data_IF_648532327647
#
_entry.id   IF_648532327647
#
_cell.length_a   1.000
_cell.length_b   1.000
_cell.length_c   1.000
_cell.angle_alpha   90.00
_cell.angle_beta   90.00
_cell.angle_gamma   90.00
#
_symmetry.space_group_name_H-M   'P 1'
#
loop_
_entity.id
_entity.type
_entity.pdbx_description
1 polymer ?
#
# COMPACT_ATOMS: atom_id res chain seq x y z
N UNK A 1 -65.72 3.32 17.20
CA UNK A 1 -64.59 3.58 18.04
C UNK A 1 -63.58 2.56 17.91
N UNK A 2 -62.44 3.65 17.15
CA UNK A 2 -60.80 3.46 17.43
C UNK A 2 -60.05 3.86 16.34
N UNK A 3 -59.38 4.66 16.74
CA UNK A 3 -58.58 5.53 15.82
C UNK A 3 -57.16 5.25 16.11
N UNK A 4 -56.19 5.48 15.04
CA UNK A 4 -55.07 5.16 14.69
C UNK A 4 -54.74 5.37 13.14
N UNK A 5 -53.69 5.96 13.40
CA UNK A 5 -53.26 6.87 12.36
C UNK A 5 -52.56 7.06 10.88
N UNK A 6 -53.06 7.97 9.99
CA UNK A 6 -52.37 8.09 8.57
C UNK A 6 -50.73 8.65 8.39
N UNK A 7 -49.71 8.81 7.70
CA UNK A 7 -48.70 8.60 6.92
C UNK A 7 -48.77 10.03 5.78
N UNK A 8 -47.81 10.58 5.65
CA UNK A 8 -46.31 11.29 6.01
C UNK A 8 -46.73 12.45 5.51
N UNK A 9 -45.31 13.45 5.45
CA UNK A 9 -43.49 13.63 4.87
C UNK A 9 -43.16 14.62 5.48
N UNK A 10 -41.83 14.13 5.08
CA UNK A 10 -40.49 14.95 4.90
C UNK A 10 -40.54 15.96 5.78
N UNK A 11 -39.55 16.58 6.30
CA UNK A 11 -38.98 17.51 6.43
C UNK A 11 -38.25 17.56 7.91
N UNK A 12 -36.59 17.13 7.97
CA UNK A 12 -36.13 16.83 9.44
C UNK A 12 -34.45 17.09 9.26
N UNK A 13 -34.05 17.75 8.63
CA UNK A 13 -32.15 18.23 8.09
C UNK A 13 -32.12 18.09 9.65
N UNK A 14 -30.39 17.60 9.90
CA UNK A 14 -29.75 17.62 10.84
C UNK A 14 -29.21 19.16 11.28
N UNK A 15 -28.72 19.35 12.13
CA UNK A 15 -27.85 20.17 12.60
C UNK A 15 -26.77 19.48 13.64
N UNK A 16 -25.16 19.61 13.12
CA UNK A 16 -23.82 19.02 13.57
C UNK A 16 -23.28 20.12 15.63
N UNK A 17 -22.69 19.12 15.76
CA UNK A 17 -21.66 20.06 16.42
C UNK A 17 -21.90 21.10 17.31
N UNK A 18 -21.52 20.53 18.72
CA UNK A 18 -19.87 20.80 19.32
C UNK A 18 -20.36 22.28 20.09
N UNK A 19 -20.72 22.46 21.61
CA UNK A 19 -18.98 22.53 23.00
C UNK A 19 -18.34 24.04 22.53
N UNK A 20 -19.07 24.74 23.47
CA UNK A 20 -18.21 25.63 24.24
C UNK A 20 -16.97 26.61 23.99
N UNK A 21 -17.16 28.07 24.03
CA UNK A 21 -16.17 28.92 24.74
C UNK A 21 -16.75 30.49 24.43
N UNK A 22 -17.19 31.01 25.81
CA UNK A 22 -16.42 32.79 26.75
C UNK A 22 -16.25 33.41 25.98
N UNK A 23 -16.97 34.38 26.45
CA UNK A 23 -17.47 35.87 26.33
C UNK A 23 -15.98 36.62 26.22
N UNK A 24 -15.60 37.58 25.15
CA UNK A 24 -14.86 38.83 24.97
C UNK A 24 -15.36 39.62 25.97
N UNK A 25 -13.90 40.82 26.67
CA UNK A 25 -13.91 41.76 27.09
C UNK A 25 -12.88 42.72 26.30
N UNK A 26 -12.50 43.61 26.19
CA UNK A 26 -11.50 44.63 25.75
C UNK A 26 -11.52 45.80 26.76
N UNK A 27 -9.86 45.69 27.02
CA UNK A 27 -9.67 46.87 28.01
C UNK A 27 -8.24 47.32 27.64
N UNK A 28 -8.24 48.63 27.32
CA UNK A 28 -7.05 48.75 27.19
C UNK A 28 -5.38 49.55 27.86
N UNK A 29 -4.59 49.12 27.00
CA UNK A 29 -3.15 50.16 27.44
C UNK A 29 -2.03 50.06 28.79
N UNK A 30 -1.08 49.58 28.71
CA UNK A 30 -0.18 50.39 29.42
C UNK A 30 1.45 49.93 28.76
N UNK A 31 2.10 50.96 28.25
CA UNK A 31 3.38 50.55 27.42
C UNK A 31 4.49 50.23 29.00
N UNK A 32 5.41 49.74 28.78
CA UNK A 32 7.01 49.50 29.02
C UNK A 32 7.48 48.91 28.42
N UNK A 33 8.42 50.03 27.92
CA UNK A 33 10.07 49.89 27.11
C UNK A 33 10.42 48.73 28.06
N UNK A 34 11.46 47.92 27.07
CA UNK A 34 12.63 47.50 27.31
C UNK A 34 12.76 47.17 26.39
N UNK A 35 14.83 47.52 25.71
CA UNK A 35 15.25 46.85 24.57
C UNK A 35 16.28 46.00 24.83
N UNK A 36 16.77 45.14 24.05
CA UNK A 36 17.27 44.11 24.32
C UNK A 36 17.35 43.04 22.95
N UNK A 37 18.56 43.75 21.95
CA UNK A 37 19.06 42.88 21.00
C UNK A 37 19.83 41.52 20.73
N UNK A 38 19.84 40.68 20.06
CA UNK A 38 19.83 39.16 20.06
C UNK A 38 20.94 38.50 20.16
N UNK A 39 20.64 37.27 21.01
CA UNK A 39 21.79 36.46 21.02
C UNK A 39 22.08 35.37 20.49
N UNK A 40 22.44 34.83 19.35
CA UNK A 40 23.00 33.75 18.67
C UNK A 40 23.83 33.00 19.43
N UNK A 41 23.31 31.40 20.09
CA UNK A 41 23.60 30.62 20.82
C UNK A 41 23.64 29.40 19.88
N UNK A 42 23.78 28.85 19.25
CA UNK A 42 24.79 27.12 19.49
C UNK A 42 23.34 26.39 19.06
N UNK A 43 23.75 26.52 17.56
CA UNK A 43 23.74 25.36 16.76
C UNK A 43 23.66 23.41 17.43
N UNK A 44 22.85 23.27 17.85
CA UNK A 44 22.32 21.16 17.56
C UNK A 44 23.23 21.04 16.59
N UNK A 45 25.00 20.87 17.00
CA UNK A 45 25.44 20.23 15.99
C UNK A 45 25.45 18.83 16.68
N UNK A 46 24.51 17.95 15.76
CA UNK A 46 24.91 16.65 15.88
C UNK A 46 26.50 15.90 16.72
N UNK A 47 26.69 15.87 17.08
CA UNK A 47 28.41 14.60 17.81
C UNK A 47 27.75 13.52 17.85
N UNK A 48 27.50 13.10 16.57
CA UNK A 48 27.49 11.42 16.39
C UNK A 48 29.51 11.37 16.70
N UNK A 49 29.59 10.94 18.27
CA UNK A 49 30.98 10.73 18.32
C UNK A 49 31.15 9.54 17.74
N UNK A 50 32.24 9.70 16.90
CA UNK A 50 33.15 8.93 16.40
C UNK A 50 33.34 7.78 17.24
N UNK A 51 33.15 6.55 17.48
CA UNK A 51 33.75 5.65 18.16
C UNK A 51 33.73 4.51 16.77
N UNK A 52 35.23 4.15 16.01
CA UNK A 52 35.22 3.50 15.07
C UNK A 52 35.86 2.27 15.87
N UNK A 53 35.05 1.53 16.70
CA UNK A 53 35.13 0.11 16.68
C UNK A 53 34.72 -0.62 15.95
N UNK A 54 35.64 -1.16 15.01
CA UNK A 54 35.48 -2.18 13.79
C UNK A 54 34.23 -2.98 13.91
N UNK A 55 32.81 -2.20 13.43
CA UNK A 55 31.74 -3.42 13.61
C UNK A 55 31.97 -3.83 11.85
N UNK A 56 32.77 -5.22 12.02
CA UNK A 56 32.46 -5.96 10.35
C UNK A 56 31.20 -6.55 10.56
N UNK A 57 30.40 -5.92 9.36
CA UNK A 57 28.95 -6.56 9.04
C UNK A 57 29.17 -8.25 9.11
N UNK A 58 28.34 -8.75 9.97
CA UNK A 58 28.23 -10.58 9.07
C UNK A 58 28.00 -10.60 7.54
N UNK A 59 29.35 -11.82 8.08
CA UNK A 59 29.42 -12.03 6.41
C UNK A 59 28.02 -12.51 6.12
N UNK A 60 27.51 -12.25 5.22
CA UNK A 60 26.25 -13.03 4.99
C UNK A 60 26.30 -14.40 3.98
N UNK A 61 26.19 -15.83 4.20
CA UNK A 61 26.20 -16.41 3.63
C UNK A 61 25.24 -16.38 1.99
N UNK A 62 25.78 -15.12 1.36
CA UNK A 62 24.30 -15.20 0.71
C UNK A 62 25.13 -14.93 -0.83
N UNK A 63 26.79 -15.32 -1.13
CA UNK A 63 27.32 -15.14 -1.90
C UNK A 63 27.19 -16.14 -3.06
N UNK A 64 27.14 -17.47 -2.17
CA UNK A 64 26.63 -18.78 -3.46
C UNK A 64 25.28 -18.58 -3.93
N UNK A 65 24.11 -18.05 -3.01
CA UNK A 65 22.88 -17.74 -3.58
C UNK A 65 22.76 -16.90 -4.82
N UNK A 66 23.35 -15.45 -4.66
CA UNK A 66 24.00 -14.85 -5.62
C UNK A 66 24.23 -14.81 -7.24
N UNK A 67 25.16 -16.13 -6.83
CA UNK A 67 25.74 -16.85 -7.98
C UNK A 67 24.62 -17.70 -8.64
N UNK A 68 23.69 -18.46 -7.94
CA UNK A 68 22.27 -19.12 -8.00
C UNK A 68 21.54 -18.49 -9.45
N UNK A 69 21.52 -17.30 -8.38
CA UNK A 69 20.16 -16.59 -8.92
C UNK A 69 21.14 -15.27 -9.92
N UNK A 70 21.46 -15.79 -11.12
CA UNK A 70 22.27 -14.47 -12.26
C UNK A 70 21.83 -13.32 -12.48
N UNK A 71 22.70 -12.33 -12.89
CA UNK A 71 23.24 -11.30 -12.40
C UNK A 71 21.97 -9.96 -13.28
N UNK A 72 20.77 -10.98 -13.47
CA UNK A 72 19.04 -10.50 -13.96
C UNK A 72 18.58 -10.83 -12.56
N UNK A 73 18.75 -11.45 -11.06
CA UNK A 73 17.78 -11.97 -10.26
C UNK A 73 17.18 -10.25 -10.01
N UNK A 74 18.34 -9.81 -9.96
CA UNK A 74 17.34 -7.95 -9.08
C UNK A 74 16.75 -6.95 -10.04
N UNK A 75 16.80 -7.49 -11.37
CA UNK A 75 16.19 -6.93 -12.33
C UNK A 75 14.64 -6.88 -12.18
N UNK A 76 13.90 -6.09 -11.82
CA UNK A 76 12.48 -5.24 -11.90
C UNK A 76 11.57 -5.90 -12.90
N UNK A 77 10.45 -6.81 -13.34
CA UNK A 77 10.01 -7.27 -13.82
C UNK A 77 8.68 -6.26 -14.14
N UNK A 78 8.72 -5.59 -15.02
CA UNK A 78 7.59 -4.57 -15.57
C UNK A 78 6.40 -5.34 -15.75
N UNK A 79 5.48 -4.91 -15.03
CA UNK A 79 4.16 -5.66 -15.72
C UNK A 79 3.23 -4.05 -16.15
N UNK A 80 2.47 -3.96 -17.52
CA UNK A 80 2.20 -3.14 -17.97
C UNK A 80 0.72 -3.51 -18.81
N UNK A 81 -0.11 -2.73 -18.35
CA UNK A 81 -1.44 -3.21 -19.41
C UNK A 81 -1.68 -2.90 -20.94
N UNK A 82 -0.91 -2.29 -21.13
CA UNK A 82 -0.60 -1.49 -22.14
C UNK A 82 0.45 -2.50 -23.11
N UNK A 83 0.10 -2.65 -24.60
CA UNK A 83 0.78 -3.57 -25.03
C UNK A 83 1.71 -2.91 -25.98
N UNK A 84 2.59 -2.05 -24.89
CA UNK A 84 3.92 -1.28 -25.13
C UNK A 84 4.20 -0.80 -23.92
N UNK A 85 5.67 -0.41 -23.87
CA UNK A 85 5.99 0.06 -23.04
C UNK A 85 6.56 1.81 -23.28
N UNK A 86 6.27 2.81 -22.49
CA UNK A 86 6.54 3.93 -23.04
C UNK A 86 8.17 4.11 -22.59
N UNK A 87 8.67 4.44 -23.98
CA UNK A 87 10.43 5.20 -24.01
C UNK A 87 11.02 3.77 -23.90
N UNK A 88 10.91 2.72 -24.20
CA UNK A 88 11.31 1.40 -24.66
C UNK A 88 11.13 1.19 -26.03
N UNK A 89 11.61 0.23 -26.54
CA UNK A 89 11.79 -0.69 -27.94
C UNK A 89 11.21 -1.91 -27.58
N UNK A 90 10.27 -2.65 -28.28
CA UNK A 90 10.32 -4.52 -28.18
C UNK A 90 10.95 -4.48 -28.98
N UNK A 91 11.77 -5.96 -28.57
CA UNK A 91 13.18 -6.23 -29.36
C UNK A 91 12.38 -7.61 -29.93
N UNK A 92 11.75 -8.37 -28.89
CA UNK A 92 10.87 -9.91 -29.56
C UNK A 92 9.93 -9.80 -28.17
N UNK A 93 9.23 -10.92 -28.64
CA UNK A 93 8.19 -11.38 -28.18
C UNK A 93 8.17 -12.80 -27.39
N UNK A 94 8.47 -13.20 -26.40
CA UNK A 94 8.76 -14.37 -25.97
C UNK A 94 7.34 -15.72 -25.43
N UNK A 95 6.08 -15.34 -26.01
CA UNK A 95 5.05 -16.01 -25.78
C UNK A 95 4.17 -15.27 -24.73
N UNK A 96 2.97 -15.76 -25.12
CA UNK A 96 1.69 -15.62 -24.30
C UNK A 96 1.78 -16.35 -23.18
N UNK A 97 1.32 -15.47 -21.66
CA UNK A 97 1.23 -15.96 -20.52
C UNK A 97 -0.08 -16.12 -20.47
N UNK A 98 -0.72 -17.37 -19.71
CA UNK A 98 -1.76 -17.13 -18.92
C UNK A 98 -2.06 -18.10 -17.65
N UNK A 99 -1.97 -17.71 -16.57
CA UNK A 99 -2.01 -18.28 -15.31
C UNK A 99 -3.72 -17.59 -14.51
N UNK A 100 -4.03 -19.30 -13.87
CA UNK A 100 -4.94 -19.03 -12.93
C UNK A 100 -5.09 -19.52 -12.17
N UNK A 101 -5.22 -18.74 -10.85
CA UNK A 101 -4.84 -18.80 -9.51
C UNK A 101 -5.66 -19.49 -8.39
N UNK A 102 -5.95 -20.10 -8.02
CA UNK A 102 -6.78 -20.26 -6.93
C UNK A 102 -6.56 -20.11 -5.78
N UNK A 103 -7.52 -19.24 -4.67
CA UNK A 103 -7.07 -19.23 -3.11
C UNK A 103 -7.91 -19.12 -2.29
N UNK A 104 -7.73 -19.89 -1.16
CA UNK A 104 -9.03 -20.36 0.15
C UNK A 104 -8.26 -20.07 1.41
N UNK A 105 -9.15 -19.34 2.36
CA UNK A 105 -8.76 -19.21 3.83
C UNK A 105 -9.97 -19.30 4.42
N UNK A 106 -9.56 -19.55 5.57
CA UNK A 106 -10.68 -20.12 6.81
C UNK A 106 -10.58 -18.93 8.02
N UNK A 107 -9.70 -18.08 7.81
CA UNK A 107 -9.28 -17.16 9.27
C UNK A 107 -9.38 -15.53 8.90
N UNK A 108 -10.15 -15.28 7.49
CA UNK A 108 -9.89 -14.23 6.56
C UNK A 108 -10.05 -12.70 8.03
N UNK A 109 -11.35 -13.39 9.16
CA UNK A 109 -10.98 -12.04 10.44
C UNK A 109 -9.63 -11.84 11.04
N UNK A 110 -9.24 -12.92 11.41
CA UNK A 110 -8.44 -12.81 12.20
C UNK A 110 -6.56 -12.36 11.19
N UNK A 111 -6.57 -12.40 9.85
CA UNK A 111 -5.62 -12.03 8.97
C UNK A 111 -5.83 -10.91 8.62
N UNK A 112 -6.42 -9.71 8.91
CA UNK A 112 -6.92 -8.45 8.94
C UNK A 112 -8.28 -7.86 7.72
N UNK A 113 -9.21 -9.07 7.61
CA UNK A 113 -10.24 -9.16 7.09
C UNK A 113 -9.84 -9.43 5.59
N UNK A 114 -11.39 -9.51 4.71
CA UNK A 114 -11.18 -9.15 3.11
C UNK A 114 -10.31 -8.94 2.91
N UNK A 115 -10.01 -7.39 2.69
CA UNK A 115 -9.72 -6.65 2.17
C UNK A 115 -7.60 -6.94 2.52
N UNK A 116 -7.28 -7.36 3.25
CA UNK A 116 -5.98 -8.29 3.74
C UNK A 116 -5.80 -9.36 2.65
N UNK A 117 -7.02 -10.24 2.54
CA UNK A 117 -6.91 -11.63 1.78
C UNK A 117 -6.88 -10.73 0.49
N UNK A 118 -7.63 -10.03 0.13
CA UNK A 118 -7.57 -10.17 -1.68
C UNK A 118 -5.96 -8.89 -2.26
N UNK A 119 -5.64 -8.63 -1.28
CA UNK A 119 -4.22 -7.69 -0.95
C UNK A 119 -3.11 -8.35 -1.25
N UNK A 120 -3.21 -9.11 -0.20
CA UNK A 120 -2.25 -10.40 -0.43
C UNK A 120 -2.41 -11.67 -1.65
N UNK A 121 -3.49 -11.78 -1.57
CA UNK A 121 -4.12 -12.63 -2.98
C UNK A 121 -3.36 -12.18 -3.62
N UNK A 122 -3.53 -11.28 -4.50
CA UNK A 122 -3.08 -10.56 -5.93
C UNK A 122 -1.41 -10.37 -5.66
N UNK A 123 -1.20 -9.92 -4.19
CA UNK A 123 0.54 -9.91 -4.48
C UNK A 123 1.09 -11.61 -4.95
N UNK A 124 0.56 -12.06 -4.07
CA UNK A 124 1.10 -13.23 -4.50
C UNK A 124 0.76 -14.37 -6.17
N UNK A 125 -0.09 -13.38 -6.49
CA UNK A 125 -0.03 -13.93 -7.78
C UNK A 125 0.39 -12.79 -8.57
N UNK A 126 0.54 -12.08 -8.64
CA UNK A 126 1.86 -10.94 -9.55
C UNK A 126 3.44 -11.44 -9.08
N UNK A 127 3.40 -11.70 -7.84
CA UNK A 127 4.94 -12.09 -7.71
C UNK A 127 4.96 -13.49 -8.58
N UNK A 128 4.22 -14.46 -9.05
CA UNK A 128 4.33 -15.27 -9.90
C UNK A 128 3.91 -15.15 -11.17
N UNK A 129 3.49 -14.59 -11.45
CA UNK A 129 3.52 -13.84 -12.58
C UNK A 129 5.14 -13.31 -13.29
N UNK A 130 5.86 -12.35 -12.32
CA UNK A 130 6.86 -12.03 -12.63
C UNK A 130 7.80 -13.10 -12.49
N UNK A 131 8.15 -14.07 -11.12
CA UNK A 131 8.48 -15.22 -11.67
C UNK A 131 8.45 -16.00 -13.31
N UNK A 132 6.98 -16.33 -13.60
CA UNK A 132 7.16 -16.54 -14.95
C UNK A 132 7.99 -15.82 -16.29
N UNK A 133 7.47 -14.42 -16.04
CA UNK A 133 8.31 -13.89 -17.22
C UNK A 133 9.83 -13.87 -17.10
N UNK A 134 10.40 -13.81 -15.64
CA UNK A 134 12.01 -14.01 -15.88
C UNK A 134 12.05 -15.12 -15.86
N UNK A 135 11.48 -16.41 -16.07
CA UNK A 135 12.01 -17.70 -16.00
C UNK A 135 11.91 -18.10 -17.82
N UNK A 136 10.68 -17.05 -18.68
CA UNK A 136 11.15 -17.34 -20.05
C UNK A 136 12.53 -16.27 -20.96
N UNK A 137 13.35 -15.62 -19.78
CA UNK A 137 13.59 -14.32 -19.72
C UNK A 137 13.30 -13.17 -19.98
N UNK A 138 12.59 -13.24 -19.98
CA UNK A 138 11.76 -11.86 -20.53
C UNK A 138 12.19 -11.08 -19.46
N UNK A 139 11.85 -9.20 -19.33
CA UNK A 139 11.77 -8.42 -18.26
C UNK A 139 10.77 -7.29 -18.24
N UNK A 140 9.94 -7.69 -19.38
CA UNK A 140 8.49 -7.23 -19.31
C UNK A 140 7.23 -7.90 -19.49
N UNK A 141 6.11 -7.93 -18.82
CA UNK A 141 5.20 -8.60 -19.57
C UNK A 141 4.36 -7.61 -20.10
N UNK A 142 3.35 -7.33 -21.40
CA UNK A 142 2.76 -6.45 -21.70
C UNK A 142 1.43 -6.81 -21.62
N UNK A 143 0.34 -5.96 -22.22
CA UNK A 143 -0.80 -6.29 -21.96
C UNK A 143 -1.25 -7.01 -21.02
N UNK A 144 -0.95 -6.80 -19.70
CA UNK A 144 -1.32 -7.72 -18.85
C UNK A 144 -2.15 -7.10 -17.84
N UNK A 145 -3.72 -8.26 -17.70
CA UNK A 145 -4.60 -7.88 -17.45
C UNK A 145 -5.30 -9.18 -16.38
N UNK A 146 -5.73 -9.12 -15.02
CA UNK A 146 -6.47 -9.64 -14.43
C UNK A 146 -8.11 -9.73 -14.38
N UNK A 147 -8.42 -10.88 -14.02
CA UNK A 147 -9.76 -10.71 -14.46
C UNK A 147 -10.46 -11.73 -13.29
N UNK A 148 -10.85 -11.15 -12.29
CA UNK A 148 -11.53 -11.95 -11.46
C UNK A 148 -12.89 -12.75 -11.97
N UNK A 149 -12.43 -14.05 -11.65
CA UNK A 149 -13.71 -15.29 -12.36
C UNK A 149 -14.62 -15.43 -10.88
N UNK A 150 -14.53 -15.68 -10.09
CA UNK A 150 -15.45 -16.41 -9.15
C UNK A 150 -14.38 -15.77 -7.43
N UNK A 151 -16.09 -15.66 -6.11
CA UNK A 151 -15.16 -14.57 -5.65
C UNK A 151 -16.92 -15.54 -4.19
N UNK A 152 -16.56 -16.66 -3.71
CA UNK A 152 -17.47 -16.68 -2.85
C UNK A 152 -16.75 -16.95 -1.40
N UNK A 153 -17.83 -16.45 -0.60
CA UNK A 153 -17.93 -16.13 1.01
C UNK A 153 -18.79 -17.45 1.52
N UNK A 154 -17.89 -18.61 1.67
CA UNK A 154 -19.11 -19.46 1.91
C UNK A 154 -19.00 -19.88 3.15
N UNK A 155 -18.59 -19.48 4.32
CA UNK A 155 -18.78 -18.91 5.67
C UNK A 155 -18.26 -18.03 6.14
N UNK A 156 -18.78 -17.66 7.32
CA UNK A 156 -18.56 -16.44 8.27
C UNK A 156 -16.79 -16.03 8.18
N UNK A 157 -16.02 -17.02 7.91
CA UNK A 157 -14.63 -16.65 7.87
C UNK A 157 -13.79 -17.42 6.56
N UNK A 158 -14.38 -17.77 5.68
CA UNK A 158 -14.25 -18.70 4.83
C UNK A 158 -14.08 -18.21 3.67
N UNK A 159 -13.52 -17.98 3.20
CA UNK A 159 -13.60 -17.37 1.52
C UNK A 159 -12.79 -17.98 0.55
N UNK A 160 -13.09 -18.07 -0.50
CA UNK A 160 -12.38 -18.83 -2.24
C UNK A 160 -12.48 -17.57 -2.98
N UNK A 161 -11.10 -17.34 -3.77
CA UNK A 161 -11.17 -16.71 -4.84
C UNK A 161 -10.28 -17.42 -6.21
N UNK A 162 -11.13 -17.12 -7.27
CA UNK A 162 -10.04 -17.21 -8.35
C UNK A 162 -9.86 -16.26 -9.28
N UNK A 163 -9.16 -16.03 -9.67
CA UNK A 163 -8.40 -14.73 -10.66
C UNK A 163 -7.31 -15.91 -11.81
N UNK A 164 -7.80 -15.20 -13.41
CA UNK A 164 -7.00 -15.35 -14.46
C UNK A 164 -5.97 -14.47 -14.65
N UNK A 165 -4.66 -14.30 -15.15
CA UNK A 165 -3.74 -13.20 -15.37
C UNK A 165 -3.34 -13.79 -16.90
N UNK A 166 -3.75 -12.62 -17.73
CA UNK A 166 -3.87 -13.15 -19.02
C UNK A 166 -3.08 -11.80 -20.09
#
# INVERSE_FOLDING_TARGET
MLAGPELPPLDSLLPLAGRRSTSLEPDDAAADDDDGEPSDHSSLRLQILQNASSFRPPQSPSADIAAFIGPHAREWIELTPLSYVPGAKILRYLGRITLHFIKESWTVRECGGLGAFFHLFLSEAISVVRAHVRALGGNAMLSFRLVPIESSQLYRNQVYNMISVT
#
